data_IF_866673663426
#
_entry.id   IF_866673663426
#
_cell.length_a   1.000
_cell.length_b   1.000
_cell.length_c   1.000
_cell.angle_alpha   90.00
_cell.angle_beta   90.00
_cell.angle_gamma   90.00
#
_symmetry.space_group_name_H-M   'P 1'
#
loop_
_entity.id
_entity.type
_entity.pdbx_description
1 polymer ?
#
# COMPACT_ATOMS: atom_id res chain seq x y z
N UNK A 1 23.17 -15.69 40.20
CA UNK A 1 23.68 -14.70 40.66
C UNK A 1 24.64 -14.56 39.26
N UNK A 2 24.27 -14.37 37.40
CA UNK A 2 23.72 -13.26 37.11
C UNK A 2 24.44 -11.98 37.39
N UNK A 3 25.11 -11.53 35.83
CA UNK A 3 24.15 -10.90 35.06
C UNK A 3 24.81 -11.06 33.54
N UNK A 4 24.10 -11.34 32.55
CA UNK A 4 23.94 -11.11 31.21
C UNK A 4 23.49 -10.01 30.74
N UNK A 5 24.19 -8.88 29.86
CA UNK A 5 24.09 -7.84 29.55
C UNK A 5 23.12 -7.84 28.64
N UNK A 6 22.07 -7.36 28.56
CA UNK A 6 21.19 -6.92 27.51
C UNK A 6 20.90 -5.75 26.64
N UNK A 7 21.75 -5.96 25.47
CA UNK A 7 21.66 -5.07 24.38
C UNK A 7 20.36 -4.41 24.07
N UNK A 8 20.47 -3.05 24.70
CA UNK A 8 19.34 -2.09 24.78
C UNK A 8 19.51 -1.48 22.67
N UNK A 9 18.19 -2.18 22.35
CA UNK A 9 17.41 -1.30 20.97
C UNK A 9 17.46 -0.30 21.06
N UNK A 10 18.33 0.49 20.05
CA UNK A 10 17.72 2.05 19.74
C UNK A 10 17.03 1.63 18.40
N UNK A 11 16.00 2.52 18.83
CA UNK A 11 14.99 3.25 17.54
C UNK A 11 15.91 4.19 16.47
N UNK A 12 16.14 3.43 15.94
CA UNK A 12 16.70 4.75 14.53
C UNK A 12 15.85 4.72 13.43
N UNK A 13 14.53 5.58 13.58
CA UNK A 13 13.54 5.63 12.17
C UNK A 13 13.85 6.80 11.61
N UNK A 14 15.02 6.24 10.20
CA UNK A 14 14.85 7.48 8.79
C UNK A 14 14.50 6.92 7.93
N UNK A 15 13.52 6.88 7.35
CA UNK A 15 12.75 6.88 6.46
C UNK A 15 13.28 7.67 5.64
N UNK A 16 14.47 7.61 4.81
CA UNK A 16 14.38 8.23 3.75
C UNK A 16 13.48 7.44 2.48
N UNK A 17 12.21 8.41 2.05
CA UNK A 17 11.88 7.82 0.56
C UNK A 17 11.89 8.83 -0.43
N UNK A 18 13.14 7.61 -0.81
CA UNK A 18 13.70 7.91 -2.15
C UNK A 18 12.55 7.59 -3.84
N UNK A 19 11.38 8.27 -3.64
CA UNK A 19 10.86 8.06 -5.10
C UNK A 19 11.12 7.53 -6.10
N UNK A 20 11.33 6.45 -6.65
CA UNK A 20 11.90 6.03 -8.66
C UNK A 20 10.91 6.55 -9.16
N UNK A 21 10.99 7.38 -10.15
CA UNK A 21 9.92 7.85 -11.29
C UNK A 21 10.54 6.35 -12.48
N UNK A 22 9.69 6.24 -13.00
CA UNK A 22 9.85 5.28 -14.01
C UNK A 22 8.55 6.03 -15.18
N UNK A 23 9.55 6.63 -16.57
CA UNK A 23 9.05 7.09 -17.32
C UNK A 23 9.45 7.38 -19.16
N UNK A 24 10.47 6.69 -19.56
CA UNK A 24 10.33 6.94 -20.96
C UNK A 24 10.64 5.55 -21.69
N UNK A 25 10.30 5.26 -22.85
CA UNK A 25 10.16 6.36 -24.21
C UNK A 25 8.80 6.79 -24.82
N UNK A 26 8.58 7.20 -26.02
CA UNK A 26 8.81 7.00 -27.18
C UNK A 26 10.03 8.52 -27.82
N UNK A 27 11.20 8.20 -28.28
CA UNK A 27 11.44 8.98 -29.03
C UNK A 27 10.71 9.41 -30.11
N UNK A 28 10.29 9.86 -31.40
CA UNK A 28 11.34 10.70 -32.61
C UNK A 28 11.58 12.11 -32.60
N UNK A 29 12.96 12.82 -33.42
CA UNK A 29 12.53 13.54 -34.38
C UNK A 29 13.10 14.82 -34.06
N UNK A 30 14.74 14.84 -34.14
CA UNK A 30 15.83 16.10 -34.17
C UNK A 30 14.63 17.49 -35.28
N UNK A 31 14.74 18.40 -34.43
CA UNK A 31 14.61 19.58 -35.05
C UNK A 31 15.70 20.66 -34.68
N UNK A 32 16.51 20.92 -35.49
CA UNK A 32 17.43 21.91 -35.71
C UNK A 32 17.03 23.34 -35.73
N UNK A 33 16.80 24.61 -35.33
CA UNK A 33 16.04 25.97 -35.99
C UNK A 33 16.63 26.92 -34.42
N UNK A 34 17.42 27.74 -35.00
CA UNK A 34 18.48 29.05 -34.29
C UNK A 34 18.00 30.16 -34.21
N UNK A 35 18.51 30.86 -33.65
CA UNK A 35 17.92 32.45 -33.88
C UNK A 35 17.21 33.28 -32.85
N UNK A 36 17.46 33.73 -31.86
CA UNK A 36 18.17 35.32 -31.13
C UNK A 36 16.55 35.67 -31.00
N UNK A 37 16.95 36.65 -30.43
CA UNK A 37 16.64 37.66 -29.72
C UNK A 37 15.11 38.43 -28.99
N UNK A 38 15.34 39.42 -27.98
CA UNK A 38 14.41 40.51 -27.64
C UNK A 38 13.26 40.59 -26.58
N UNK A 39 13.06 40.59 -25.87
CA UNK A 39 13.07 41.71 -24.50
C UNK A 39 11.91 42.22 -24.81
N UNK A 40 11.33 42.98 -23.33
CA UNK A 40 10.34 43.08 -22.86
C UNK A 40 9.06 42.00 -22.67
N UNK A 41 8.55 41.90 -21.43
CA UNK A 41 8.00 43.32 -20.57
C UNK A 41 7.75 42.40 -18.54
N UNK A 42 7.99 43.51 -17.97
CA UNK A 42 7.04 42.48 -16.59
C UNK A 42 6.07 42.97 -16.65
N UNK A 43 5.46 42.15 -16.14
CA UNK A 43 4.49 42.06 -15.86
C UNK A 43 4.08 40.97 -14.00
N UNK A 44 4.48 42.01 -13.11
CA UNK A 44 4.38 41.24 -11.83
C UNK A 44 2.87 40.85 -11.79
N UNK A 45 2.51 39.33 -11.99
CA UNK A 45 1.50 39.08 -11.47
C UNK A 45 1.71 38.34 -10.23
N UNK A 46 1.10 39.22 -9.19
CA UNK A 46 0.49 39.48 -7.54
C UNK A 46 0.36 37.61 -7.77
N UNK A 47 0.57 36.81 -7.53
CA UNK A 47 -0.71 35.66 -7.52
C UNK A 47 -0.84 36.27 -5.59
N UNK A 48 -2.05 36.14 -5.76
CA UNK A 48 -2.54 35.64 -4.33
C UNK A 48 -1.75 33.89 -3.72
N UNK A 49 -1.40 33.74 -3.18
CA UNK A 49 -1.32 32.98 -2.42
C UNK A 49 -2.55 32.00 -1.99
N UNK A 50 -3.05 31.23 -2.56
CA UNK A 50 -4.49 30.71 -1.83
C UNK A 50 -3.52 29.35 -1.34
N UNK A 51 -3.91 29.45 0.24
CA UNK A 51 -3.90 28.84 1.15
C UNK A 51 -4.58 27.60 0.74
N UNK A 52 -4.40 26.52 -0.35
CA UNK A 52 -5.22 25.68 -0.50
C UNK A 52 -5.31 24.77 0.83
N UNK A 53 -6.65 25.32 1.35
CA UNK A 53 -7.05 24.60 2.26
C UNK A 53 -7.66 22.99 1.83
N UNK A 54 -6.56 22.41 2.30
CA UNK A 54 -7.25 20.70 1.81
C UNK A 54 -8.20 20.53 2.78
N UNK A 55 -9.24 20.74 2.15
CA UNK A 55 -10.35 20.16 2.36
C UNK A 55 -10.17 18.64 2.08
N UNK A 56 -9.79 17.72 3.39
CA UNK A 56 -9.20 16.43 3.38
C UNK A 56 -11.12 15.60 3.13
N UNK A 57 -11.07 15.92 1.69
CA UNK A 57 -12.33 15.02 1.30
C UNK A 57 -11.88 13.53 1.79
N UNK A 58 -13.10 12.97 2.62
CA UNK A 58 -12.69 11.76 3.25
C UNK A 58 -12.67 10.65 2.02
N UNK A 59 -11.59 9.85 1.93
CA UNK A 59 -11.36 9.17 1.01
C UNK A 59 -12.43 7.36 1.20
N UNK A 60 -13.83 7.97 0.38
CA UNK A 60 -13.71 6.80 0.54
C UNK A 60 -13.20 5.35 0.49
N UNK A 61 -13.13 4.42 2.10
CA UNK A 61 -12.87 3.67 1.60
C UNK A 61 -13.86 2.51 1.07
N UNK A 62 -13.60 1.92 0.14
CA UNK A 62 -14.16 0.50 -0.23
C UNK A 62 -15.04 0.24 0.83
N UNK A 63 -16.50 0.35 0.74
CA UNK A 63 -17.23 -0.45 1.87
C UNK A 63 -17.27 -2.48 1.17
N UNK A 64 -16.18 -2.86 1.55
CA UNK A 64 -16.12 -4.21 1.69
C UNK A 64 -17.68 -4.92 1.77
N UNK A 65 -18.06 -5.74 0.70
CA UNK A 65 -19.10 -6.21 0.66
C UNK A 65 -19.02 -7.35 1.83
N UNK A 66 -20.18 -8.57 2.37
CA UNK A 66 -20.10 -9.26 3.30
C UNK A 66 -19.54 -10.83 2.63
N UNK A 67 -19.72 -10.93 1.08
CA UNK A 67 -19.08 -11.73 0.36
C UNK A 67 -17.72 -12.05 0.17
N UNK A 68 -17.16 -10.55 0.46
CA UNK A 68 -15.76 -10.14 0.30
C UNK A 68 -15.13 -10.76 1.48
N UNK A 69 -15.26 -10.35 2.99
CA UNK A 69 -15.54 -10.77 3.85
C UNK A 69 -14.63 -12.23 4.02
N UNK A 70 -16.36 -12.86 4.25
CA UNK A 70 -16.33 -14.17 3.97
C UNK A 70 -15.26 -14.82 3.34
N UNK A 71 -14.70 -14.53 1.93
CA UNK A 71 -13.77 -15.19 1.43
C UNK A 71 -12.48 -14.67 1.49
N UNK A 72 -12.10 -13.32 2.38
CA UNK A 72 -10.83 -12.61 2.48
C UNK A 72 -10.62 -13.71 3.92
N UNK A 73 -11.44 -13.73 4.42
CA UNK A 73 -11.71 -14.96 5.99
C UNK A 73 -11.37 -16.72 5.53
N UNK A 74 -12.19 -17.17 4.55
CA UNK A 74 -11.35 -18.40 3.61
C UNK A 74 -10.29 -18.70 3.53
N UNK A 75 -9.48 -17.68 2.88
CA UNK A 75 -8.19 -17.56 2.36
C UNK A 75 -6.85 -17.40 3.85
N UNK A 76 -7.80 -16.64 4.49
CA UNK A 76 -6.92 -16.32 6.05
C UNK A 76 -6.38 -17.72 6.55
N UNK A 77 -7.75 -18.31 6.54
CA UNK A 77 -7.63 -19.77 7.29
C UNK A 77 -6.90 -21.01 6.37
N UNK A 78 -6.88 -20.96 4.58
CA UNK A 78 -6.11 -21.47 3.87
C UNK A 78 -4.86 -21.23 3.82
N UNK A 79 -4.44 -20.31 4.39
CA UNK A 79 -3.13 -20.06 4.40
C UNK A 79 -2.61 -20.30 6.07
N UNK A 80 -3.05 -20.92 6.79
CA UNK A 80 -2.77 -21.16 8.18
C UNK A 80 -2.74 -20.26 9.11
N UNK A 81 -2.93 -18.75 8.76
CA UNK A 81 -2.66 -17.70 9.41
C UNK A 81 -3.73 -17.54 10.76
N UNK A 82 -4.98 -18.56 10.84
CA UNK A 82 -5.45 -18.40 11.89
C UNK A 82 -4.89 -19.00 12.94
N UNK A 83 -4.17 -20.16 13.22
CA UNK A 83 -3.31 -20.72 14.15
C UNK A 83 -2.67 -19.93 14.91
N UNK A 84 -2.07 -18.82 14.40
CA UNK A 84 -1.45 -17.68 15.29
C UNK A 84 -1.95 -16.52 15.88
N UNK A 85 -3.51 -16.75 16.01
CA UNK A 85 -4.23 -15.32 15.94
C UNK A 85 -4.45 -15.26 17.43
N UNK A 86 -4.63 -16.28 17.98
CA UNK A 86 -4.42 -16.08 19.40
C UNK A 86 -2.78 -15.99 20.27
N UNK A 87 -1.52 -16.45 19.53
CA UNK A 87 -0.25 -15.93 19.78
C UNK A 87 -0.30 -14.65 19.55
N UNK A 88 -0.16 -14.16 18.36
CA UNK A 88 -0.18 -12.81 18.25
C UNK A 88 -0.84 -11.90 19.55
N UNK A 89 -2.07 -12.56 19.73
CA UNK A 89 -3.55 -11.66 20.01
C UNK A 89 -2.71 -11.38 21.74
N UNK A 90 -2.19 -12.49 21.91
CA UNK A 90 -2.40 -12.99 23.86
C UNK A 90 -0.64 -12.38 24.01
N UNK A 91 0.47 -12.64 23.50
CA UNK A 91 1.89 -12.28 23.42
C UNK A 91 2.49 -11.40 22.84
N UNK A 92 2.19 -10.93 21.90
CA UNK A 92 2.34 -9.73 21.00
C UNK A 92 3.74 -10.39 19.92
N UNK A 93 3.58 -11.60 19.65
CA UNK A 93 4.31 -12.66 19.06
C UNK A 93 4.57 -12.94 17.80
N UNK A 94 4.97 -12.21 16.86
CA UNK A 94 5.14 -12.24 15.62
C UNK A 94 6.14 -13.46 15.44
N UNK A 95 5.75 -14.73 14.61
CA UNK A 95 6.58 -15.62 14.30
C UNK A 95 7.01 -15.67 13.16
N UNK A 96 8.10 -16.45 12.75
CA UNK A 96 8.89 -16.35 11.35
C UNK A 96 7.20 -17.31 10.42
N UNK A 97 7.14 -17.87 11.11
CA UNK A 97 5.88 -18.62 10.47
C UNK A 97 4.55 -18.19 10.39
N UNK A 98 4.27 -17.13 10.88
CA UNK A 98 3.17 -16.34 10.90
C UNK A 98 3.48 -15.18 9.42
N UNK A 99 4.40 -14.77 9.61
CA UNK A 99 4.98 -14.18 8.54
C UNK A 99 5.05 -14.92 7.43
N UNK A 100 5.70 -16.21 7.35
CA UNK A 100 5.41 -17.13 6.37
C UNK A 100 3.23 -17.28 5.58
N UNK A 101 2.95 -17.29 6.68
CA UNK A 101 1.25 -17.76 6.47
C UNK A 101 0.79 -16.15 5.41
N UNK A 102 1.10 -15.27 5.98
CA UNK A 102 1.10 -13.82 6.08
C UNK A 102 1.52 -13.86 4.05
N UNK A 103 2.29 -14.02 4.05
CA UNK A 103 2.77 -13.80 2.45
C UNK A 103 1.85 -15.06 1.78
N UNK A 104 1.40 -16.06 2.46
CA UNK A 104 0.91 -17.09 1.28
C UNK A 104 -0.31 -16.32 1.12
N UNK A 105 -0.98 -16.26 2.13
CA UNK A 105 -2.60 -15.40 2.09
C UNK A 105 -2.49 -14.14 1.24
N UNK A 106 -1.74 -13.21 1.19
CA UNK A 106 -1.39 -12.13 0.31
C UNK A 106 -1.28 -12.49 -1.73
N UNK A 107 -0.68 -13.84 -1.40
CA UNK A 107 -0.14 -14.59 -2.63
C UNK A 107 -1.34 -15.12 -3.21
N UNK A 108 -2.58 -15.56 -2.54
CA UNK A 108 -3.87 -16.07 -2.52
C UNK A 108 -4.98 -15.07 -3.26
N UNK A 109 -4.77 -13.91 -2.15
CA UNK A 109 -5.63 -12.95 -2.24
C UNK A 109 -5.14 -11.99 -3.67
N UNK A 110 -4.29 -12.32 -4.14
CA UNK A 110 -3.84 -11.77 -5.77
C UNK A 110 -3.76 -12.42 -6.54
N UNK A 111 -4.11 -13.59 -6.50
CA UNK A 111 -4.59 -14.56 -6.94
C UNK A 111 -6.01 -14.81 -7.78
N UNK A 112 -6.48 -15.46 -8.88
CA UNK A 112 -7.75 -16.28 -8.97
C UNK A 112 -8.35 -16.97 -7.92
N UNK A 113 -8.19 -17.32 -6.82
CA UNK A 113 -8.40 -17.98 -5.70
C UNK A 113 -9.81 -16.92 -4.88
N UNK A 114 -8.87 -15.58 -4.83
CA UNK A 114 -10.13 -14.77 -4.31
C UNK A 114 -11.45 -14.67 -5.06
N UNK A 115 -11.52 -13.98 -6.33
CA UNK A 115 -12.84 -13.86 -7.10
C UNK A 115 -13.31 -15.68 -7.34
N UNK A 116 -12.70 -16.47 -6.77
CA UNK A 116 -13.48 -17.40 -6.69
C UNK A 116 -13.99 -18.17 -5.76
N UNK A 117 -13.52 -17.58 -4.84
CA UNK A 117 -14.21 -17.10 -3.27
C UNK A 117 -15.56 -16.51 -3.13
N UNK A 118 -15.34 -15.59 -3.69
CA UNK A 118 -16.39 -14.33 -3.75
C UNK A 118 -17.27 -14.53 -4.50
N UNK A 119 -17.32 -15.12 -5.70
CA UNK A 119 -18.23 -15.58 -6.62
C UNK A 119 -19.43 -17.09 -6.00
N UNK A 120 -18.23 -17.60 -5.03
CA UNK A 120 -18.89 -19.34 -4.33
C UNK A 120 -19.84 -18.76 -3.31
N UNK A 121 -19.40 -17.22 -2.37
CA UNK A 121 -20.35 -16.96 -1.78
C UNK A 121 -21.35 -16.12 -2.24
N UNK A 122 -21.34 -15.12 -3.17
CA UNK A 122 -22.43 -14.50 -4.09
C UNK A 122 -23.26 -15.75 -4.22
N UNK A 123 -23.34 -16.51 -4.53
CA UNK A 123 -24.37 -17.82 -4.90
C UNK A 123 -24.76 -18.19 -3.65
N UNK A 124 -23.87 -18.38 -2.84
CA UNK A 124 -24.83 -19.06 -1.54
C UNK A 124 -25.50 -17.95 -0.79
N UNK A 125 -25.47 -16.42 -0.94
CA UNK A 125 -26.02 -15.30 -0.55
C UNK A 125 -27.74 -15.55 -1.07
N UNK A 126 -27.70 -16.16 -2.23
CA UNK A 126 -28.50 -15.84 -3.04
C UNK A 126 -29.61 -16.87 -3.27
N UNK A 127 -29.42 -17.68 -2.49
CA UNK A 127 -30.45 -18.79 -1.93
C UNK A 127 -31.26 -18.56 -0.72
#
# INVERSE_FOLDING_TARGET
METIPMPYFTLNSSLSIKTPLPASPPAPVRLRATVAAALALASAFAMPAQAQERTATPQQQPTLSRAEVIADLALWRRAGADRYEGLSRSYGLETQAYDAAQQEYLRLRQSEAFPAEVRKQQAADSQ
#
